data_IF_695174568232
#
_entry.id   IF_695174568232
#
_cell.length_a   1.000
_cell.length_b   1.000
_cell.length_c   1.000
_cell.angle_alpha   90.00
_cell.angle_beta   90.00
_cell.angle_gamma   90.00
#
_symmetry.space_group_name_H-M   'P 1'
#
loop_
_entity.id
_entity.type
_entity.pdbx_description
1 polymer ?
#
# COMPACT_ATOMS: atom_id res chain seq x y z
N UNK A 1 -16.20 -8.93 -14.53
CA UNK A 1 -15.84 -9.33 -16.31
C UNK A 1 -14.07 -8.69 -16.19
N UNK A 2 -13.53 -7.99 -15.73
CA UNK A 2 -11.92 -8.03 -15.66
C UNK A 2 -11.51 -7.30 -14.43
N UNK A 3 -10.29 -7.94 -14.67
CA UNK A 3 -9.28 -7.59 -13.22
C UNK A 3 -8.34 -6.62 -14.09
N UNK A 4 -7.37 -5.54 -13.48
CA UNK A 4 -6.32 -4.98 -13.29
C UNK A 4 -5.66 -4.85 -12.45
N UNK A 5 -4.47 -5.52 -11.23
CA UNK A 5 -3.87 -5.76 -10.67
C UNK A 5 -2.05 -5.77 -10.90
N UNK A 6 -1.46 -5.65 -10.18
CA UNK A 6 -0.35 -5.60 -9.99
C UNK A 6 0.25 -6.91 -8.57
N UNK A 7 -0.66 -7.66 -7.88
CA UNK A 7 -0.53 -8.32 -6.83
C UNK A 7 -0.27 -9.86 -7.26
N UNK A 8 0.46 -10.72 -6.14
CA UNK A 8 -0.09 -12.27 -7.00
C UNK A 8 -1.26 -12.06 -6.97
N UNK A 9 -1.74 -13.78 -8.12
CA UNK A 9 -2.79 -14.04 -7.61
C UNK A 9 -3.20 -15.34 -6.71
N UNK A 10 -4.01 -14.69 -5.43
CA UNK A 10 -4.34 -16.32 -4.46
C UNK A 10 -6.04 -15.70 -4.67
N UNK A 11 -6.82 -17.20 -4.14
CA UNK A 11 -8.01 -17.23 -3.58
C UNK A 11 -9.12 -16.16 -4.89
N UNK A 12 -8.69 -16.32 -5.89
CA UNK A 12 -9.29 -15.95 -7.26
C UNK A 12 -9.84 -17.16 -7.88
N UNK A 13 -11.50 -17.44 -8.11
CA UNK A 13 -11.87 -18.38 -9.29
C UNK A 13 -12.98 -17.65 -9.98
N UNK A 14 -13.12 -17.77 -11.35
CA UNK A 14 -14.02 -17.72 -12.01
C UNK A 14 -15.17 -18.84 -12.82
N UNK A 15 -16.13 -19.08 -12.93
CA UNK A 15 -16.98 -19.72 -13.63
C UNK A 15 -17.05 -19.68 -14.94
N UNK A 16 -16.70 -18.31 -15.60
CA UNK A 16 -16.59 -17.96 -17.22
C UNK A 16 -15.05 -17.63 -17.64
N UNK A 17 -14.79 -17.61 -18.92
CA UNK A 17 -13.50 -16.77 -19.28
C UNK A 17 -13.85 -14.93 -18.91
N UNK A 18 -12.98 -14.39 -18.89
CA UNK A 18 -13.01 -12.61 -18.41
C UNK A 18 -11.63 -12.21 -18.69
N UNK A 19 -11.71 -10.74 -18.82
CA UNK A 19 -10.30 -10.27 -19.16
C UNK A 19 -9.59 -10.00 -17.84
N UNK A 20 -8.22 -10.31 -17.71
CA UNK A 20 -6.98 -10.41 -16.70
C UNK A 20 -6.03 -9.13 -17.34
N UNK A 21 -5.75 -8.30 -16.61
CA UNK A 21 -4.26 -7.76 -17.25
C UNK A 21 -3.67 -7.42 -15.84
N UNK A 22 -2.46 -8.25 -15.85
CA UNK A 22 -1.66 -8.31 -14.64
C UNK A 22 -0.06 -7.79 -15.10
N UNK A 23 0.51 -6.99 -14.06
CA UNK A 23 1.84 -6.34 -14.74
C UNK A 23 2.38 -6.68 -13.25
N UNK A 24 3.58 -7.06 -13.20
CA UNK A 24 4.71 -6.74 -12.18
C UNK A 24 4.90 -5.19 -12.04
N UNK A 25 4.28 -4.39 -11.89
CA UNK A 25 4.52 -3.15 -11.76
C UNK A 25 4.99 -2.03 -9.96
N UNK A 26 4.87 -1.49 -10.07
CA UNK A 26 4.80 -0.52 -8.53
C UNK A 26 2.96 -0.37 -8.50
N UNK A 27 2.41 -0.23 -9.57
CA UNK A 27 1.24 0.39 -9.14
C UNK A 27 0.04 -0.35 -10.18
N UNK A 28 -1.14 -0.55 -10.01
CA UNK A 28 -2.27 -0.78 -10.31
C UNK A 28 -2.47 0.65 -11.19
N UNK A 29 -2.53 1.78 -10.76
CA UNK A 29 -2.80 2.87 -11.52
C UNK A 29 -1.83 3.09 -12.98
N UNK A 30 -0.03 2.45 -13.02
CA UNK A 30 0.52 2.09 -13.90
C UNK A 30 0.31 1.18 -15.35
N UNK A 31 -0.74 0.49 -14.87
CA UNK A 31 -1.26 -0.65 -15.60
C UNK A 31 -2.48 0.33 -16.52
N UNK A 32 -3.49 1.00 -15.35
CA UNK A 32 -4.26 1.76 -16.31
C UNK A 32 -3.88 3.07 -17.28
N UNK A 33 -2.72 3.46 -16.94
CA UNK A 33 -1.94 4.85 -17.50
C UNK A 33 -2.17 3.94 -19.01
N UNK A 34 -0.90 2.36 -18.74
CA UNK A 34 -0.84 2.41 -20.62
C UNK A 34 -2.36 1.81 -21.05
N UNK A 35 -3.30 1.44 -20.56
CA UNK A 35 -4.59 0.88 -21.02
C UNK A 35 -5.41 2.38 -21.49
N UNK A 36 -5.10 3.55 -21.24
CA UNK A 36 -5.09 4.99 -21.51
C UNK A 36 -5.30 5.08 -22.71
N UNK A 37 -3.53 5.31 -23.18
CA UNK A 37 -2.38 5.21 -24.36
C UNK A 37 -2.71 4.16 -25.30
N UNK A 38 -3.18 3.23 -25.09
CA UNK A 38 -3.20 1.61 -26.29
C UNK A 38 -4.51 1.64 -26.61
N UNK A 39 -6.04 2.23 -25.93
CA UNK A 39 -7.34 2.59 -26.25
C UNK A 39 -7.34 3.76 -27.26
N UNK A 40 -6.13 4.53 -27.43
CA UNK A 40 -6.16 6.36 -27.55
C UNK A 40 -7.03 7.22 -27.12
N UNK A 41 -7.14 7.01 -25.46
CA UNK A 41 -8.05 7.90 -24.73
C UNK A 41 -6.92 8.99 -23.86
N UNK A 42 -7.41 9.83 -24.34
CA UNK A 42 -6.95 11.17 -23.75
C UNK A 42 -6.93 11.37 -22.51
N UNK A 43 -5.96 10.81 -21.34
CA UNK A 43 -6.34 11.24 -20.05
C UNK A 43 -6.20 12.72 -19.64
N UNK A 44 -7.58 13.04 -18.90
CA UNK A 44 -8.06 13.89 -19.10
C UNK A 44 -7.12 14.43 -17.48
N UNK A 45 -6.77 15.76 -17.33
CA UNK A 45 -6.29 16.39 -15.99
C UNK A 45 -6.09 15.65 -14.29
N UNK A 46 -7.61 15.51 -14.38
CA UNK A 46 -7.56 15.17 -12.78
C UNK A 46 -7.42 13.82 -13.17
N UNK A 47 -7.78 12.72 -13.67
CA UNK A 47 -7.62 11.81 -13.68
C UNK A 47 -6.05 11.54 -14.20
N UNK A 48 -5.02 12.03 -14.67
CA UNK A 48 -3.97 12.27 -14.60
C UNK A 48 -3.33 12.61 -13.10
N UNK A 49 -4.20 13.36 -12.92
CA UNK A 49 -4.03 13.74 -11.04
C UNK A 49 -3.81 12.11 -10.24
N UNK A 50 -5.14 11.75 -10.27
CA UNK A 50 -5.23 10.14 -10.10
C UNK A 50 -5.04 9.75 -9.66
N UNK A 51 -4.42 8.77 -11.11
CA UNK A 51 -3.29 8.08 -11.79
C UNK A 51 -1.86 8.01 -10.92
N UNK A 52 -1.36 9.18 -10.73
CA UNK A 52 -0.27 9.61 -10.15
C UNK A 52 -0.12 9.94 -8.92
N UNK A 53 -1.20 9.83 -7.93
CA UNK A 53 -1.22 10.00 -6.75
C UNK A 53 -1.55 8.29 -7.02
N UNK A 54 -2.09 7.45 -7.30
CA UNK A 54 -2.01 6.03 -7.13
C UNK A 54 -0.76 5.43 -7.18
N UNK A 55 0.13 5.54 -7.98
CA UNK A 55 1.32 5.31 -8.20
C UNK A 55 2.30 6.05 -6.85
N UNK A 56 2.75 7.09 -7.08
CA UNK A 56 3.04 7.73 -5.97
C UNK A 56 3.06 6.97 -4.55
N UNK A 57 1.88 6.53 -4.21
CA UNK A 57 1.46 5.98 -3.05
C UNK A 57 2.45 4.49 -3.04
N UNK A 58 1.86 3.80 -4.10
CA UNK A 58 2.04 2.52 -4.11
C UNK A 58 3.72 2.21 -3.86
N UNK A 59 4.62 3.03 -4.34
CA UNK A 59 5.55 3.39 -4.64
C UNK A 59 6.67 4.14 -3.54
N UNK A 60 5.93 5.00 -2.59
CA UNK A 60 6.64 5.37 -2.27
C UNK A 60 7.61 6.68 -2.32
N UNK A 61 6.70 7.52 -3.32
CA UNK A 61 7.63 8.53 -4.34
C UNK A 61 8.66 7.94 -4.99
N UNK A 62 8.16 6.47 -5.63
CA UNK A 62 9.09 5.61 -6.29
C UNK A 62 10.46 5.28 -5.75
N UNK A 63 10.41 5.44 -4.37
CA UNK A 63 11.60 5.04 -3.32
C UNK A 63 11.45 3.04 -3.05
N UNK A 64 10.45 2.72 -3.38
CA UNK A 64 10.31 1.44 -2.97
C UNK A 64 10.67 0.35 -4.02
N UNK A 65 10.50 -0.79 -3.12
CA UNK A 65 11.77 -1.61 -3.98
C UNK A 65 10.31 -2.65 -4.72
N UNK A 66 9.14 -1.82 -4.80
CA UNK A 66 8.23 -2.74 -6.25
C UNK A 66 8.41 -1.71 -7.26
N UNK A 67 9.00 -0.06 -6.95
CA UNK A 67 9.03 0.30 -7.99
C UNK A 67 10.13 -0.30 -9.28
N UNK A 68 8.74 -0.88 -10.46
CA UNK A 68 9.24 -0.63 -11.74
C UNK A 68 10.08 -0.04 -12.43
N UNK A 69 11.21 -0.20 -13.32
CA UNK A 69 11.80 0.62 -14.14
C UNK A 69 10.95 1.53 -15.28
N UNK A 70 10.11 1.34 -15.65
CA UNK A 70 9.23 2.07 -16.02
C UNK A 70 8.06 3.01 -15.44
N UNK A 71 7.95 2.60 -14.25
CA UNK A 71 7.22 3.71 -13.38
C UNK A 71 7.42 5.46 -13.28
N UNK A 72 9.20 5.58 -13.12
CA UNK A 72 9.61 6.95 -13.68
C UNK A 72 9.07 7.87 -14.48
N UNK A 73 8.84 7.29 -15.98
CA UNK A 73 8.73 7.41 -17.14
C UNK A 73 7.01 7.87 -17.26
N UNK A 74 6.23 6.79 -16.70
CA UNK A 74 4.80 7.53 -16.33
C UNK A 74 4.59 7.95 -15.01
N UNK A 75 5.03 8.40 -14.04
CA UNK A 75 4.94 9.30 -12.97
C UNK A 75 5.31 10.69 -14.01
N UNK A 76 6.04 10.81 -14.49
CA UNK A 76 6.63 11.75 -15.09
C UNK A 76 5.71 12.57 -16.45
N UNK A 77 5.26 11.44 -16.97
CA UNK A 77 4.29 11.83 -18.06
C UNK A 77 2.86 12.45 -17.33
N UNK A 78 1.83 11.51 -16.50
CA UNK A 78 1.36 12.04 -15.49
C UNK A 78 1.53 13.38 -14.86
N UNK A 79 2.71 13.52 -14.49
CA UNK A 79 2.58 14.83 -13.52
C UNK A 79 2.56 15.73 -14.66
N UNK A 80 3.34 16.06 -15.58
CA UNK A 80 3.11 16.89 -16.91
C UNK A 80 1.60 16.74 -17.03
N UNK A 81 0.68 15.73 -17.32
CA UNK A 81 -0.53 16.39 -17.83
C UNK A 81 -1.36 16.63 -16.58
N UNK A 82 -0.91 16.25 -15.48
CA UNK A 82 -1.73 16.80 -14.25
C UNK A 82 -1.66 18.44 -14.23
N UNK A 83 0.01 18.98 -14.43
CA UNK A 83 0.36 20.02 -14.03
C UNK A 83 0.68 20.46 -13.10
N UNK A 84 1.50 19.49 -12.24
CA UNK A 84 1.83 19.73 -10.91
C UNK A 84 3.51 18.57 -11.09
N UNK A 85 4.64 19.43 -10.16
CA UNK A 85 5.65 19.31 -10.01
C UNK A 85 5.59 17.62 -8.88
N UNK A 86 6.05 16.95 -9.76
CA UNK A 86 6.25 15.45 -8.87
C UNK A 86 6.74 15.17 -7.50
N UNK A 87 7.87 15.64 -7.29
CA UNK A 87 8.15 16.00 -6.37
C UNK A 87 7.67 16.89 -4.60
N UNK A 88 7.30 17.46 -5.09
CA UNK A 88 6.37 18.86 -4.22
C UNK A 88 5.37 18.57 -3.92
N UNK A 89 4.45 17.78 -4.92
CA UNK A 89 2.93 17.22 -4.72
C UNK A 89 3.05 15.89 -4.19
N UNK A 90 4.13 15.20 -4.71
CA UNK A 90 4.56 13.20 -3.94
C UNK A 90 4.93 13.43 -2.76
N UNK A 91 5.50 14.76 -1.83
CA UNK A 91 5.85 14.57 -0.63
C UNK A 91 5.06 15.09 -0.25
N UNK A 92 4.10 16.23 -0.27
CA UNK A 92 2.76 16.85 0.06
C UNK A 92 1.87 15.58 0.36
N UNK A 93 1.48 14.91 -0.59
CA UNK A 93 0.59 13.53 -0.66
C UNK A 93 0.79 12.40 0.54
N UNK A 94 2.29 12.03 0.04
CA UNK A 94 2.78 11.17 1.70
C UNK A 94 2.38 11.76 2.75
N UNK A 95 2.97 12.81 3.09
CA UNK A 95 3.02 14.23 4.17
C UNK A 95 1.26 13.86 5.03
N UNK A 96 0.35 14.06 4.10
CA UNK A 96 -1.00 13.74 4.17
C UNK A 96 -1.40 12.73 4.54
N UNK A 97 -1.03 11.85 4.26
CA UNK A 97 -1.07 10.31 4.55
C UNK A 97 -0.54 10.16 6.13
N UNK A 98 0.34 10.87 6.67
CA UNK A 98 1.49 10.03 8.01
C UNK A 98 0.66 10.91 8.99
N UNK A 99 -0.67 11.58 8.92
CA UNK A 99 -1.32 12.19 10.40
C UNK A 99 -2.16 10.86 11.17
N UNK A 100 -1.09 10.57 11.86
CA UNK A 100 -1.41 9.28 12.77
C UNK A 100 -1.56 9.89 13.99
N UNK A 101 -1.24 10.68 14.81
CA UNK A 101 -1.76 11.46 16.19
C UNK A 101 -3.40 11.42 16.39
N UNK A 102 -4.00 11.66 15.50
CA UNK A 102 -5.73 11.70 15.54
C UNK A 102 -6.41 10.61 15.62
N UNK A 103 -5.83 9.67 14.88
CA UNK A 103 -6.18 8.30 15.18
C UNK A 103 -6.35 7.34 16.06
N UNK A 104 -7.22 6.63 16.94
CA UNK A 104 -6.95 5.40 17.57
C UNK A 104 -6.02 4.17 17.63
N UNK A 105 -5.66 3.38 18.28
CA UNK A 105 -4.61 2.56 17.69
C UNK A 105 -5.66 1.40 17.32
N UNK A 106 -7.13 1.08 17.62
CA UNK A 106 -7.68 0.08 16.48
C UNK A 106 -7.83 0.55 14.90
N UNK A 107 -8.05 2.41 14.57
CA UNK A 107 -7.94 2.71 13.50
C UNK A 107 -6.71 2.43 12.51
N UNK A 108 -5.49 3.18 13.44
CA UNK A 108 -4.11 2.21 13.05
C UNK A 108 -4.15 0.98 12.36
N UNK A 109 -4.29 -0.18 13.47
CA UNK A 109 -4.14 -1.26 12.84
C UNK A 109 -4.85 -1.35 11.76
N UNK A 110 -5.79 -0.80 11.41
CA UNK A 110 -6.47 -1.48 10.40
C UNK A 110 -6.78 -0.62 9.39
N UNK A 111 -6.01 0.93 8.96
CA UNK A 111 -6.18 1.65 7.78
C UNK A 111 -5.80 0.96 6.68
N UNK A 112 -4.20 0.33 6.48
CA UNK A 112 -4.03 -0.34 5.62
C UNK A 112 -3.40 -2.27 5.98
N UNK A 113 -4.41 -2.80 6.23
CA UNK A 113 -4.26 -3.91 6.84
C UNK A 113 -4.70 -5.46 6.00
N UNK A 114 -3.95 -6.10 5.47
CA UNK A 114 -4.92 -7.24 4.19
C UNK A 114 -4.54 -8.92 5.29
N UNK A 115 -5.33 -9.79 5.39
CA UNK A 115 -5.30 -10.71 5.81
C UNK A 115 -4.92 -11.73 5.15
N UNK A 116 -4.04 -12.74 4.83
CA UNK A 116 -3.21 -13.87 4.19
C UNK A 116 -3.47 -14.96 5.25
N UNK A 117 -3.76 -16.03 4.05
CA UNK A 117 -3.90 -17.17 4.84
C UNK A 117 -2.56 -17.72 4.78
N UNK A 118 -1.45 -18.42 5.56
CA UNK A 118 -0.56 -18.86 5.17
C UNK A 118 -0.52 -20.27 5.84
N UNK A 119 -0.32 -21.32 5.18
CA UNK A 119 -0.17 -22.57 5.53
C UNK A 119 -1.21 -23.46 6.57
N UNK A 120 -2.49 -22.36 6.76
CA UNK A 120 -3.33 -22.51 7.31
C UNK A 120 -3.59 -21.54 8.62
N UNK A 121 -2.63 -20.81 8.49
CA UNK A 121 -2.41 -19.86 9.76
C UNK A 121 -3.33 -18.62 9.34
N UNK A 122 -4.09 -17.52 9.62
CA UNK A 122 -4.46 -16.62 9.26
C UNK A 122 -3.32 -15.71 9.68
N UNK A 123 -3.07 -14.81 8.90
CA UNK A 123 -1.75 -13.84 9.27
C UNK A 123 -2.59 -12.66 8.64
N UNK A 124 -2.83 -11.47 9.47
CA UNK A 124 -3.05 -9.94 9.30
C UNK A 124 -1.31 -9.30 9.42
N UNK A 125 -1.36 -8.40 8.28
CA UNK A 125 -0.46 -7.77 7.89
C UNK A 125 -1.06 -6.46 7.66
N UNK A 126 -0.83 -5.53 8.89
CA UNK A 126 -0.97 -3.89 8.66
C UNK A 126 0.71 -3.19 8.55
N UNK A 127 0.03 -1.81 7.39
CA UNK A 127 0.89 -0.82 7.43
C UNK A 127 -0.03 0.34 7.68
N UNK A 128 1.33 1.01 8.31
CA UNK A 128 1.16 2.49 8.91
C UNK A 128 2.47 3.36 8.23
N UNK A 129 1.95 4.49 7.76
CA UNK A 129 2.98 5.27 6.86
C UNK A 129 3.33 6.51 8.02
N UNK A 130 4.42 6.56 8.16
CA UNK A 130 4.93 7.32 9.29
C UNK A 130 5.97 8.48 8.74
N UNK A 131 6.40 9.72 9.45
CA UNK A 131 7.62 10.73 9.15
C UNK A 131 8.60 10.46 10.36
N UNK A 132 8.02 10.02 11.43
CA UNK A 132 8.64 9.41 12.88
C UNK A 132 8.16 8.17 13.46
N UNK A 133 9.11 6.87 12.80
CA UNK A 133 8.70 6.16 13.64
C UNK A 133 8.43 5.80 15.17
N UNK A 134 9.32 6.54 15.84
CA UNK A 134 9.21 6.76 17.06
C UNK A 134 8.27 7.27 18.33
N UNK A 135 7.67 8.03 17.11
CA UNK A 135 6.23 8.78 17.84
C UNK A 135 5.20 7.32 17.54
N UNK A 136 5.21 6.76 16.57
CA UNK A 136 4.47 5.62 16.65
C UNK A 136 4.67 4.68 17.59
N UNK A 137 5.75 4.44 18.28
CA UNK A 137 6.33 3.24 18.91
C UNK A 137 6.05 4.37 20.25
N UNK A 138 5.75 5.31 20.52
CA UNK A 138 5.25 5.54 21.49
C UNK A 138 4.12 5.04 22.36
N UNK A 139 3.32 4.74 21.45
CA UNK A 139 2.14 4.69 21.91
C UNK A 139 1.96 3.11 20.95
N UNK A 140 3.20 2.16 21.81
CA UNK A 140 3.78 0.73 21.48
C UNK A 140 2.37 -0.20 22.28
N UNK A 141 2.03 0.52 23.59
CA UNK A 141 1.63 -0.72 24.66
C UNK A 141 -0.27 -0.42 24.28
N UNK A 142 -0.49 0.59 23.47
CA UNK A 142 -2.01 0.61 23.39
C UNK A 142 -1.89 -0.17 21.79
N UNK A 143 -1.24 -0.14 21.13
CA UNK A 143 -0.95 -0.41 19.79
C UNK A 143 -1.00 -2.27 19.78
N UNK A 144 -0.15 -2.96 20.63
CA UNK A 144 -0.25 -4.38 21.47
C UNK A 144 -1.25 -4.74 21.78
N UNK A 145 -2.53 -3.81 22.96
CA UNK A 145 -3.36 -4.14 23.32
C UNK A 145 -4.56 -4.02 22.44
N UNK A 146 -4.64 -3.00 21.48
CA UNK A 146 -5.30 -3.34 20.10
C UNK A 146 -5.36 -4.62 19.28
N UNK A 147 -4.25 -4.95 18.54
CA UNK A 147 -3.66 -5.82 18.06
C UNK A 147 -3.79 -7.27 18.88
N UNK A 148 -4.16 -7.10 19.57
CA UNK A 148 -3.85 -8.56 20.69
C UNK A 148 -5.91 -8.91 20.89
N UNK A 149 -6.47 -7.65 20.95
CA UNK A 149 -7.94 -7.83 20.64
C UNK A 149 -8.36 -8.62 19.55
N UNK A 150 -7.97 -7.41 18.14
CA UNK A 150 -7.90 -8.00 17.11
C UNK A 150 -7.76 -9.49 16.65
N UNK A 151 -6.67 -9.69 17.32
CA UNK A 151 -6.00 -11.01 17.04
C UNK A 151 -7.54 -12.51 17.50
N UNK A 152 -8.05 -12.02 18.93
CA UNK A 152 -8.84 -13.03 19.61
C UNK A 152 -10.22 -12.45 18.71
N UNK A 153 -10.44 -11.20 18.62
CA UNK A 153 -12.46 -11.34 17.75
C UNK A 153 -11.85 -11.77 16.60
N UNK A 154 -11.34 -11.99 15.71
CA UNK A 154 -11.19 -12.43 14.04
C UNK A 154 -10.41 -13.71 14.20
N UNK A 155 -9.57 -14.22 15.15
CA UNK A 155 -8.99 -15.98 15.12
C UNK A 155 -7.64 -15.24 13.93
N UNK A 156 -7.08 -14.30 14.06
CA UNK A 156 -5.65 -14.37 13.39
C UNK A 156 -4.79 -15.28 14.56
N UNK A 157 -3.98 -15.93 14.16
CA UNK A 157 -2.88 -16.78 14.91
C UNK A 157 -1.82 -15.88 14.98
N UNK A 158 -1.33 -14.63 14.00
CA UNK A 158 -0.22 -13.74 14.04
C UNK A 158 -0.80 -12.19 13.35
N UNK A 159 -0.42 -11.75 13.89
CA UNK A 159 -0.28 -9.93 13.40
C UNK A 159 1.33 -9.18 13.03
N UNK A 160 1.60 -9.05 12.08
CA UNK A 160 2.47 -7.94 12.11
C UNK A 160 2.30 -7.01 11.54
N UNK A 161 2.52 -5.96 12.20
CA UNK A 161 2.27 -4.18 11.76
C UNK A 161 3.62 -3.68 11.33
N UNK A 162 4.00 -3.22 10.30
CA UNK A 162 4.34 -2.57 9.65
C UNK A 162 4.75 -1.02 9.74
N UNK A 163 5.62 -0.31 10.56
CA UNK A 163 5.56 1.16 10.77
C UNK A 163 6.77 1.48 10.04
N UNK A 164 6.30 2.33 8.98
CA UNK A 164 7.38 2.69 7.67
C UNK A 164 7.69 3.86 7.53
N UNK A 165 8.36 4.39 7.58
CA UNK A 165 8.71 5.68 7.40
C UNK A 165 9.46 6.24 5.58
N UNK A 166 8.32 7.27 5.63
CA UNK A 166 8.12 6.89 4.09
C UNK A 166 9.66 7.90 3.52
N UNK A 167 10.23 8.69 4.48
CA UNK A 167 11.02 9.74 4.06
C UNK A 167 12.40 9.00 3.91
N UNK A 168 12.86 8.25 4.88
CA UNK A 168 13.99 7.45 5.42
C UNK A 168 14.36 6.21 4.04
N UNK A 169 12.92 5.13 3.88
CA UNK A 169 12.54 4.14 3.23
C UNK A 169 12.94 2.77 4.20
N UNK A 170 12.56 3.32 5.23
CA UNK A 170 13.08 1.86 6.41
C UNK A 170 11.48 1.22 7.34
N UNK A 171 11.24 -0.19 7.61
CA UNK A 171 10.37 -0.40 8.76
C UNK A 171 10.69 -0.56 9.67
N UNK A 172 9.61 -0.06 11.23
CA UNK A 172 9.69 -1.22 12.32
C UNK A 172 9.01 -2.32 12.25
N UNK A 173 9.05 -2.94 12.98
CA UNK A 173 8.33 -4.20 12.63
C UNK A 173 7.51 -4.83 13.72
N UNK A 174 6.54 -4.50 14.43
CA UNK A 174 5.77 -5.31 15.96
C UNK A 174 4.70 -6.20 15.33
N UNK A 175 5.19 -7.33 15.73
CA UNK A 175 4.82 -8.65 15.67
C UNK A 175 4.40 -9.62 16.73
N UNK A 176 2.83 -9.52 16.66
CA UNK A 176 2.25 -10.54 18.07
C UNK A 176 1.66 -11.57 17.42
N UNK A 177 1.71 -12.90 17.84
CA UNK A 177 1.08 -13.75 17.47
C UNK A 177 1.70 -15.26 17.94
N UNK A 178 1.24 -16.68 17.52
CA UNK A 178 1.91 -18.00 17.75
C UNK A 178 2.91 -18.47 16.88
N UNK A 179 3.46 -18.07 15.85
CA UNK A 179 4.63 -17.83 15.00
C UNK A 179 5.63 -17.35 14.54
N UNK A 180 5.98 -15.94 16.09
CA UNK A 180 7.07 -14.68 15.94
C UNK A 180 7.81 -15.25 15.40
N UNK A 181 8.65 -16.37 15.59
CA UNK A 181 9.86 -16.58 15.03
C UNK A 181 9.89 -16.70 13.31
N UNK A 182 9.06 -16.95 13.02
CA UNK A 182 9.09 -17.45 11.08
C UNK A 182 8.77 -15.66 10.77
N UNK A 183 9.13 -14.81 11.55
CA UNK A 183 8.24 -13.01 10.76
C UNK A 183 10.09 -12.43 10.02
N UNK A 184 11.32 -12.96 10.68
CA UNK A 184 12.34 -12.58 10.48
C UNK A 184 12.90 -13.32 8.89
#
# INVERSE_FOLDING_TARGET
IEVVDHHRVANFETANPLYMRLEPVGSASSIVYRLYKENNVVIPKEMAGLLLSGLISDTLLLKSPTTHATDPAVAADLAEIAGVNLEEYGLALLKAGTNLATKSAEELIDIDAKTFELNGNQVRVAQVNTVDINEVLERQEEIEAAITAANTANGYSDFVLMITDILNSNSEILALGSNIDKVE
#
